data_IF_415909907684
#
_entry.id   IF_415909907684
#
_cell.length_a   1.000
_cell.length_b   1.000
_cell.length_c   1.000
_cell.angle_alpha   90.00
_cell.angle_beta   90.00
_cell.angle_gamma   90.00
#
_symmetry.space_group_name_H-M   'P 1'
#
loop_
_entity.id
_entity.type
_entity.pdbx_description
1 polymer ?
#
# COMPACT_ATOMS: atom_id res chain seq x y z
N UNK A 1 -4.16 -16.93 -10.70
CA UNK A 1 -3.22 -16.35 -9.66
C UNK A 1 -2.02 -16.69 -10.05
N UNK A 2 -1.48 -18.10 -10.53
CA UNK A 2 -0.32 -18.45 -10.62
C UNK A 2 -0.02 -17.22 -12.22
N UNK A 3 -1.45 -16.63 -13.12
CA UNK A 3 -0.82 -15.70 -13.51
C UNK A 3 0.17 -14.57 -13.27
N UNK A 4 0.00 -14.25 -12.04
CA UNK A 4 0.73 -13.05 -11.61
C UNK A 4 2.67 -13.65 -11.13
N UNK A 5 2.71 -14.95 -10.87
CA UNK A 5 4.15 -15.81 -11.24
C UNK A 5 5.04 -15.71 -12.85
N UNK A 6 4.09 -15.74 -13.48
CA UNK A 6 4.41 -15.65 -15.41
C UNK A 6 5.64 -14.52 -15.46
N UNK A 7 6.32 -15.51 -16.27
CA UNK A 7 7.96 -14.57 -16.35
C UNK A 7 7.28 -13.24 -16.86
N UNK A 8 7.49 -11.63 -16.12
CA UNK A 8 7.21 -10.21 -16.56
C UNK A 8 7.81 -10.54 -18.11
N UNK A 9 6.89 -9.43 -18.67
CA UNK A 9 7.11 -8.99 -19.87
C UNK A 9 7.37 -8.09 -20.59
N UNK A 10 8.27 -8.32 -21.56
CA UNK A 10 8.85 -6.95 -22.34
C UNK A 10 8.09 -5.68 -22.09
N UNK A 11 6.91 -6.05 -22.33
CA UNK A 11 5.88 -4.41 -22.00
C UNK A 11 5.63 -4.24 -20.69
N UNK A 12 5.59 -4.66 -19.69
CA UNK A 12 5.61 -4.61 -18.74
C UNK A 12 6.79 -3.33 -17.96
N UNK A 13 7.97 -3.99 -17.98
CA UNK A 13 9.04 -3.43 -17.94
C UNK A 13 9.32 -1.65 -19.01
N UNK A 14 8.78 -1.99 -19.96
CA UNK A 14 8.06 -0.55 -20.78
C UNK A 14 7.67 0.29 -20.30
N UNK A 15 6.14 0.00 -20.33
CA UNK A 15 5.69 1.00 -18.72
C UNK A 15 5.97 1.61 -17.65
N UNK A 16 7.10 0.63 -17.19
CA UNK A 16 7.60 0.83 -15.51
C UNK A 16 8.75 2.09 -16.22
N UNK A 17 9.42 1.86 -17.00
CA UNK A 17 10.64 2.70 -17.74
C UNK A 17 9.89 4.25 -18.11
N UNK A 18 8.33 3.98 -18.24
CA UNK A 18 7.64 5.61 -18.81
C UNK A 18 7.32 6.12 -18.16
N UNK A 19 7.10 5.90 -16.66
CA UNK A 19 6.94 6.14 -15.52
C UNK A 19 7.68 6.62 -14.34
N UNK A 20 9.00 6.22 -14.56
CA UNK A 20 10.34 6.61 -13.90
C UNK A 20 10.55 7.73 -13.53
N UNK A 21 10.98 7.84 -12.61
CA UNK A 21 11.34 9.04 -11.60
C UNK A 21 12.95 8.76 -11.46
N UNK A 22 13.46 9.97 -10.77
CA UNK A 22 14.82 9.75 -10.34
C UNK A 22 15.17 9.03 -9.39
N UNK A 23 16.17 8.49 -9.81
CA UNK A 23 17.53 7.63 -8.65
C UNK A 23 18.55 8.23 -7.95
N UNK A 24 18.85 7.59 -7.46
CA UNK A 24 19.90 8.61 -6.09
C UNK A 24 20.90 7.66 -6.94
N UNK A 25 21.32 7.19 -7.86
CA UNK A 25 22.66 6.61 -8.40
C UNK A 25 23.04 7.66 -9.85
N UNK A 26 22.61 9.11 -9.19
CA UNK A 26 22.82 10.06 -9.90
C UNK A 26 22.37 9.90 -11.41
N UNK A 27 21.42 9.16 -11.88
CA UNK A 27 20.81 8.70 -13.31
C UNK A 27 19.68 9.70 -13.54
N UNK A 28 19.42 10.93 -14.21
CA UNK A 28 18.09 11.22 -14.48
C UNK A 28 16.90 10.37 -15.53
N UNK A 29 16.20 10.25 -14.78
CA UNK A 29 14.92 9.01 -15.39
C UNK A 29 15.21 9.04 -16.91
N UNK A 30 15.22 10.68 -17.53
CA UNK A 30 15.49 10.44 -19.13
C UNK A 30 16.07 9.69 -19.64
N UNK A 31 17.45 9.92 -19.23
CA UNK A 31 18.60 8.75 -19.97
C UNK A 31 18.22 7.48 -19.47
N UNK A 32 17.43 6.89 -18.86
CA UNK A 32 16.86 5.84 -18.99
C UNK A 32 15.61 5.84 -20.07
N UNK A 33 15.23 6.78 -19.82
CA UNK A 33 13.87 7.14 -21.31
C UNK A 33 14.51 6.79 -22.73
N UNK A 34 15.33 7.39 -22.99
CA UNK A 34 16.06 7.94 -23.89
C UNK A 34 17.18 6.40 -24.37
N UNK A 35 17.88 5.87 -23.18
CA UNK A 35 18.08 4.50 -23.61
C UNK A 35 16.70 3.30 -23.58
N UNK A 36 16.06 3.71 -23.92
CA UNK A 36 14.78 2.66 -23.26
C UNK A 36 15.16 1.70 -24.65
N UNK A 37 15.14 2.00 -26.10
CA UNK A 37 15.44 1.36 -27.20
C UNK A 37 16.74 -0.19 -27.19
N UNK A 38 17.86 0.32 -26.86
CA UNK A 38 18.98 -0.25 -26.61
C UNK A 38 19.18 -1.12 -25.41
N UNK A 39 18.82 -0.38 -24.20
CA UNK A 39 18.84 -1.00 -23.11
C UNK A 39 17.44 -1.79 -22.23
N UNK A 40 16.27 -1.48 -22.97
CA UNK A 40 15.02 -3.04 -22.60
C UNK A 40 15.31 -4.06 -22.98
N UNK A 41 15.89 -4.36 -23.81
CA UNK A 41 15.91 -5.88 -24.15
C UNK A 41 17.58 -6.45 -23.06
N UNK A 42 18.18 -6.08 -22.49
CA UNK A 42 18.78 -6.45 -21.62
C UNK A 42 18.57 -6.27 -20.21
N UNK A 43 17.85 -5.37 -19.54
CA UNK A 43 17.07 -5.16 -18.84
C UNK A 43 16.25 -5.97 -18.42
N UNK A 44 14.81 -6.71 -19.60
CA UNK A 44 14.04 -7.42 -19.48
C UNK A 44 15.11 -8.78 -19.41
N UNK A 45 16.12 -9.25 -20.26
CA UNK A 45 16.62 -10.25 -19.42
C UNK A 45 17.31 -10.72 -18.07
N UNK A 46 18.08 -9.54 -17.47
CA UNK A 46 18.27 -9.55 -16.34
C UNK A 46 17.05 -9.39 -15.63
N UNK A 47 16.03 -9.08 -15.90
CA UNK A 47 14.69 -9.39 -14.79
C UNK A 47 14.14 -10.35 -14.79
N UNK A 48 14.44 -11.12 -16.04
CA UNK A 48 13.79 -12.82 -16.09
C UNK A 48 14.64 -13.54 -15.70
N UNK A 49 15.91 -13.13 -15.60
CA UNK A 49 16.48 -14.00 -14.47
C UNK A 49 16.17 -13.89 -13.50
N UNK A 50 16.34 -12.80 -12.11
CA UNK A 50 16.28 -12.36 -11.37
C UNK A 50 14.81 -12.97 -10.90
N UNK A 51 13.79 -12.96 -11.90
CA UNK A 51 12.51 -13.47 -11.40
C UNK A 51 12.01 -15.07 -11.20
N UNK A 52 13.46 -15.48 -12.25
CA UNK A 52 13.43 -17.31 -11.94
C UNK A 52 14.15 -17.83 -10.83
N UNK A 53 15.12 -17.04 -10.75
CA UNK A 53 15.81 -17.23 -9.36
C UNK A 53 15.12 -16.87 -8.36
N UNK A 54 13.93 -15.91 -8.16
CA UNK A 54 13.72 -15.25 -6.77
C UNK A 54 14.43 -14.57 -6.40
N UNK A 55 15.56 -13.70 -6.62
CA UNK A 55 16.83 -13.11 -6.21
C UNK A 55 17.24 -12.04 -6.94
N UNK A 56 17.05 -10.81 -6.06
CA UNK A 56 17.90 -9.77 -6.64
C UNK A 56 19.14 -9.49 -6.61
N UNK A 57 19.75 -9.07 -7.06
CA UNK A 57 20.92 -8.19 -7.11
C UNK A 57 21.24 -7.12 -5.81
N UNK A 58 22.54 -7.69 -4.91
CA UNK A 58 22.62 -6.58 -3.80
C UNK A 58 22.76 -5.00 -4.22
N UNK A 59 22.88 -4.89 -5.25
CA UNK A 59 23.42 -3.26 -5.57
C UNK A 59 21.82 -2.47 -5.83
N UNK A 60 20.68 -3.58 -6.00
CA UNK A 60 19.58 -3.29 -6.46
C UNK A 60 18.52 -3.17 -5.29
N UNK A 61 19.33 -4.02 -4.17
CA UNK A 61 18.24 -4.20 -2.36
C UNK A 61 18.78 -2.69 -2.21
N UNK A 62 19.68 -2.96 -1.84
CA UNK A 62 20.71 -1.71 -0.83
C UNK A 62 20.02 -0.20 -1.18
N UNK A 63 20.06 0.64 -0.35
CA UNK A 63 19.22 1.99 -0.22
C UNK A 63 19.88 2.73 0.51
N UNK A 64 20.27 3.83 -0.22
CA UNK A 64 20.76 5.06 0.10
C UNK A 64 19.34 6.08 0.74
N UNK A 65 19.50 6.73 2.06
CA UNK A 65 18.53 6.96 3.27
C UNK A 65 18.77 8.72 3.43
N UNK A 66 18.02 9.45 2.17
CA UNK A 66 18.17 10.60 2.59
C UNK A 66 16.89 11.36 3.65
N UNK A 67 17.43 12.04 4.78
CA UNK A 67 16.64 12.66 5.78
C UNK A 67 15.75 13.89 5.48
N UNK A 68 14.46 13.59 5.55
CA UNK A 68 13.72 15.05 5.29
C UNK A 68 13.05 15.53 6.83
N UNK A 69 13.19 17.11 7.07
CA UNK A 69 13.27 17.95 7.99
C UNK A 69 11.43 18.10 7.73
N UNK A 70 10.36 17.00 8.93
CA UNK A 70 9.12 17.24 9.34
C UNK A 70 8.78 19.07 9.04
N UNK A 71 9.51 19.75 9.39
CA UNK A 71 9.11 21.43 9.39
C UNK A 71 8.53 21.54 10.83
N UNK A 72 8.70 20.90 11.30
CA UNK A 72 8.10 20.97 12.98
C UNK A 72 9.26 20.41 13.90
N UNK A 73 9.41 21.14 14.94
CA UNK A 73 10.02 20.29 16.06
C UNK A 73 11.74 20.58 16.37
N UNK A 74 12.34 20.40 17.21
CA UNK A 74 13.57 20.86 17.08
C UNK A 74 14.64 19.99 15.83
N UNK A 75 15.54 20.72 15.62
CA UNK A 75 16.21 20.04 14.02
C UNK A 75 16.79 18.67 14.53
N UNK A 76 17.51 19.52 16.24
CA UNK A 76 18.36 18.58 16.56
C UNK A 76 18.27 17.00 17.13
N UNK A 77 16.50 16.75 17.18
CA UNK A 77 15.77 15.73 17.40
C UNK A 77 15.93 15.02 16.40
N UNK A 78 16.23 14.01 15.88
CA UNK A 78 15.95 12.84 14.72
C UNK A 78 14.52 12.21 14.90
N UNK A 79 13.79 12.21 15.77
CA UNK A 79 12.51 12.09 15.37
C UNK A 79 11.87 13.21 14.62
N UNK A 80 12.26 14.06 14.35
CA UNK A 80 11.53 15.19 13.61
C UNK A 80 11.52 14.97 11.84
N UNK A 81 12.55 13.95 11.76
CA UNK A 81 12.98 13.58 10.34
C UNK A 81 12.30 12.60 10.24
N UNK A 82 12.43 12.52 8.56
CA UNK A 82 11.89 11.58 8.03
C UNK A 82 12.96 10.43 7.07
N UNK A 83 13.09 9.47 7.29
CA UNK A 83 14.16 8.50 6.47
C UNK A 83 13.43 8.37 4.92
N UNK A 84 14.11 8.48 3.73
CA UNK A 84 12.79 7.57 2.27
C UNK A 84 14.65 7.18 1.95
N UNK A 85 14.26 5.85 1.96
CA UNK A 85 15.02 4.82 1.15
C UNK A 85 14.81 5.18 -0.28
N UNK A 86 15.97 5.29 -1.05
CA UNK A 86 16.22 5.76 -2.46
C UNK A 86 17.38 4.23 -2.98
N UNK A 87 16.42 3.58 -3.92
CA UNK A 87 17.42 2.26 -4.39
C UNK A 87 17.76 3.29 -5.85
N UNK A 88 18.54 2.46 -6.58
CA UNK A 88 19.43 2.50 -7.75
C UNK A 88 18.08 2.61 -9.21
N UNK A 89 18.61 2.82 -9.96
CA UNK A 89 17.21 3.01 -10.60
C UNK A 89 16.80 1.70 -11.39
N UNK A 90 17.80 0.83 -11.57
CA UNK A 90 16.96 -0.15 -11.70
C UNK A 90 16.71 -1.42 -10.60
N UNK A 91 17.06 -1.45 -9.63
CA UNK A 91 16.10 -1.87 -8.85
C UNK A 91 14.66 -0.72 -8.41
N UNK A 92 14.91 0.34 -8.24
CA UNK A 92 13.28 0.87 -8.30
C UNK A 92 12.48 0.58 -9.71
N UNK A 93 13.39 -0.02 -10.89
CA UNK A 93 12.37 -0.38 -12.27
C UNK A 93 11.74 -1.57 -11.64
N UNK A 94 12.87 -2.53 -11.16
CA UNK A 94 12.38 -4.06 -11.06
C UNK A 94 10.98 -4.10 -10.13
N UNK A 95 11.32 -3.21 -8.88
CA UNK A 95 10.87 -3.22 -7.49
C UNK A 95 8.86 -2.47 -8.28
N UNK A 96 9.49 -2.02 -9.14
CA UNK A 96 7.82 -1.36 -10.05
C UNK A 96 6.60 -2.50 -10.33
N UNK A 97 7.73 -2.65 -11.26
CA UNK A 97 6.97 -4.49 -12.10
C UNK A 97 6.57 -5.08 -10.83
N UNK A 98 7.65 -5.69 -9.83
CA UNK A 98 6.67 -6.50 -8.62
C UNK A 98 5.48 -5.38 -7.88
N UNK A 99 5.57 -4.40 -8.01
CA UNK A 99 4.41 -3.76 -7.70
C UNK A 99 3.34 -3.55 -8.41
N UNK A 100 3.30 -3.58 -9.24
CA UNK A 100 2.07 -3.51 -10.09
C UNK A 100 1.26 -4.67 -10.13
N UNK A 101 2.22 -6.15 -10.56
CA UNK A 101 1.83 -7.41 -9.92
C UNK A 101 1.13 -7.60 -8.70
N UNK A 102 1.69 -6.97 -7.21
CA UNK A 102 1.36 -6.67 -5.64
C UNK A 102 0.22 -6.23 -5.59
N UNK A 103 -0.28 -4.92 -6.49
CA UNK A 103 -1.52 -4.16 -6.68
C UNK A 103 -3.02 -5.08 -7.15
N UNK A 104 -2.29 -5.89 -8.35
CA UNK A 104 -3.58 -6.87 -8.73
C UNK A 104 -4.22 -7.85 -7.18
N UNK A 105 -3.37 -8.33 -6.56
CA UNK A 105 -3.39 -8.95 -5.40
C UNK A 105 -4.13 -8.15 -4.15
N UNK A 106 -3.36 -7.14 -3.90
CA UNK A 106 -4.31 -5.75 -2.90
C UNK A 106 -5.35 -5.77 -3.21
N UNK A 107 -5.55 -5.43 -4.57
CA UNK A 107 -6.86 -4.69 -4.69
C UNK A 107 -7.86 -5.84 -4.30
N UNK A 108 -7.84 -7.32 -4.60
CA UNK A 108 -8.48 -8.19 -3.73
C UNK A 108 -9.01 -8.10 -2.10
N UNK A 109 -7.97 -8.09 -1.28
CA UNK A 109 -8.32 -8.19 -0.30
C UNK A 109 -8.03 -6.83 0.44
N UNK A 110 -8.20 -5.52 -0.11
CA UNK A 110 -8.49 -4.32 0.69
C UNK A 110 -10.32 -4.35 1.29
N UNK A 111 -10.39 -3.78 1.86
CA UNK A 111 -11.81 -3.57 2.49
C UNK A 111 -12.23 -2.20 1.50
N UNK A 112 -13.52 -2.19 1.10
CA UNK A 112 -14.27 -1.08 0.75
C UNK A 112 -14.00 0.43 1.75
N UNK A 113 -13.59 -0.19 2.18
CA UNK A 113 -13.73 1.14 4.22
C UNK A 113 -11.95 1.37 3.76
N UNK A 114 -10.66 1.16 3.24
CA UNK A 114 -9.52 0.82 2.89
C UNK A 114 -9.63 2.02 1.51
N UNK A 115 -9.53 3.51 1.40
CA UNK A 115 -9.23 4.58 0.31
C UNK A 115 -7.55 5.13 0.56
N UNK A 116 -6.85 4.39 1.68
CA UNK A 116 -5.52 5.05 1.51
C UNK A 116 -4.39 3.83 0.49
N UNK A 117 -3.91 5.06 -0.49
CA UNK A 117 -2.97 4.29 -1.19
C UNK A 117 -3.69 3.62 -2.43
N UNK A 118 -4.84 3.47 -2.74
CA UNK A 118 -5.49 2.73 -3.73
C UNK A 118 -5.79 3.88 -4.67
N UNK A 119 -5.94 2.95 -6.18
CA UNK A 119 -6.38 3.80 -7.35
C UNK A 119 -7.65 4.21 -7.14
N UNK A 120 -8.13 5.17 -7.96
CA UNK A 120 -9.64 5.44 -7.84
C UNK A 120 -10.10 5.73 -6.55
N UNK A 121 -9.12 6.32 -5.62
CA UNK A 121 -10.42 6.22 -4.44
C UNK A 121 -9.30 7.29 -3.54
N UNK A 122 -9.66 8.27 -2.71
CA UNK A 122 -9.43 9.46 -2.06
C UNK A 122 -9.92 9.62 -1.10
N UNK A 123 -9.46 10.72 -0.05
CA UNK A 123 -9.93 11.15 1.43
C UNK A 123 -11.20 11.72 0.94
N UNK A 124 -11.70 12.48 0.18
CA UNK A 124 -13.35 12.95 -0.19
C UNK A 124 -13.95 11.28 -0.46
N UNK A 125 -14.02 10.43 -0.79
CA UNK A 125 -14.52 9.09 -0.48
C UNK A 125 -14.66 8.60 1.06
N UNK A 126 -13.93 8.68 1.75
CA UNK A 126 -14.05 8.51 3.36
C UNK A 126 -14.62 9.72 4.48
N UNK A 127 -14.12 10.82 3.77
CA UNK A 127 -15.50 12.11 4.08
C UNK A 127 -16.71 12.20 4.19
N UNK A 128 -17.05 11.70 3.01
CA UNK A 128 -18.17 11.40 2.37
C UNK A 128 -19.20 10.14 3.07
N UNK A 129 -18.51 9.12 3.07
CA UNK A 129 -18.75 8.15 4.17
C UNK A 129 -19.08 8.71 5.24
N UNK A 130 -18.12 9.22 6.04
CA UNK A 130 -18.66 9.57 7.80
C UNK A 130 -19.15 10.53 7.71
N UNK A 131 -19.60 11.50 6.57
CA UNK A 131 -20.68 12.36 6.53
C UNK A 131 -21.85 11.74 6.15
N UNK A 132 -21.94 10.84 5.76
CA UNK A 132 -23.67 9.65 5.53
C UNK A 132 -23.52 8.77 6.97
N UNK A 133 -22.96 8.77 7.71
CA UNK A 133 -23.11 7.92 8.73
C UNK A 133 -23.95 8.89 9.44
N UNK A 134 -22.71 10.43 9.39
CA UNK A 134 -23.64 10.97 10.61
C UNK A 134 -24.66 11.50 10.41
N UNK A 135 -25.33 11.42 9.13
CA UNK A 135 -26.50 12.04 8.91
C UNK A 135 -27.44 10.82 8.87
N UNK A 136 -26.94 9.53 8.68
CA UNK A 136 -28.04 8.58 9.49
C UNK A 136 -28.46 8.30 10.95
N UNK A 137 -27.07 8.55 11.48
CA UNK A 137 -27.69 8.47 12.66
C UNK A 137 -28.39 9.36 13.36
N UNK A 138 -28.11 11.11 13.31
CA UNK A 138 -28.84 12.04 13.27
C UNK A 138 -30.66 11.61 12.80
N UNK A 139 -30.80 10.88 11.81
CA UNK A 139 -32.27 11.12 10.99
C UNK A 139 -32.62 9.36 11.96
N UNK A 140 -31.96 8.71 12.46
CA UNK A 140 -32.40 7.56 13.29
C UNK A 140 -32.05 7.98 14.83
N UNK A 141 -31.95 8.70 15.19
CA UNK A 141 -31.88 9.41 16.26
C UNK A 141 -31.20 8.40 17.46
N UNK A 142 -29.91 7.63 16.51
CA UNK A 142 -28.82 6.94 17.15
C UNK A 142 -27.39 7.77 17.75
N UNK A 143 -27.08 7.52 18.88
CA UNK A 143 -26.20 7.96 19.30
C UNK A 143 -24.83 7.50 17.99
N UNK A 144 -23.91 8.67 17.80
CA UNK A 144 -22.50 8.40 16.73
C UNK A 144 -21.07 8.10 17.62
N UNK A 145 -19.96 7.83 18.28
CA UNK A 145 -19.12 8.34 18.58
C UNK A 145 -18.31 7.88 17.62
N UNK A 146 -16.72 8.44 17.26
CA UNK A 146 -15.72 8.68 16.35
C UNK A 146 -14.58 8.64 17.33
N UNK A 147 -13.68 7.47 17.02
CA UNK A 147 -12.62 7.36 17.35
C UNK A 147 -11.54 7.70 15.91
N UNK A 148 -10.78 9.00 15.89
CA UNK A 148 -9.16 8.82 15.21
C UNK A 148 -8.44 8.53 15.42
N UNK A 149 -7.60 7.25 15.45
CA UNK A 149 -6.40 6.71 15.45
C UNK A 149 -5.17 6.80 14.46
N UNK A 150 -4.25 7.74 14.94
CA UNK A 150 -3.31 7.85 14.04
C UNK A 150 -2.01 6.95 14.46
N UNK A 151 -1.58 6.03 13.62
CA UNK A 151 -0.20 4.64 14.02
C UNK A 151 1.17 5.68 14.20
N UNK A 152 1.39 6.11 14.82
CA UNK A 152 3.11 6.59 14.94
C UNK A 152 3.91 4.85 14.26
N UNK A 153 5.09 6.11 13.23
CA UNK A 153 5.94 5.02 12.18
C UNK A 153 5.30 4.22 11.52
N UNK A 154 4.53 4.34 11.35
CA UNK A 154 3.48 2.77 10.50
C UNK A 154 3.89 1.98 9.77
N UNK A 155 5.20 2.08 9.11
CA UNK A 155 6.00 1.38 8.48
C UNK A 155 6.94 0.82 9.06
N UNK A 156 7.51 0.83 10.02
CA UNK A 156 9.03 1.17 10.66
C UNK A 156 8.47 -0.51 11.55
N UNK A 157 7.19 -0.70 12.26
CA UNK A 157 7.04 -1.97 13.36
C UNK A 157 6.57 -2.76 12.77
N UNK A 158 6.81 -3.13 11.10
CA UNK A 158 5.95 -3.95 10.34
C UNK A 158 6.70 -5.23 10.56
N UNK A 159 6.58 -6.68 10.87
CA UNK A 159 7.42 -7.60 11.73
C UNK A 159 7.18 -8.35 9.90
N UNK A 160 8.66 -8.42 8.99
CA UNK A 160 8.54 -9.22 7.86
C UNK A 160 8.45 -10.30 7.62
N UNK A 161 8.45 -11.29 8.72
CA UNK A 161 7.64 -12.79 8.83
C UNK A 161 6.66 -12.68 8.67
N UNK A 162 6.03 -12.05 9.63
CA UNK A 162 4.24 -11.85 9.74
C UNK A 162 3.92 -11.45 8.39
N UNK A 163 4.21 -10.25 7.83
CA UNK A 163 4.06 -9.92 6.44
C UNK A 163 4.32 -11.32 4.98
N UNK A 164 5.28 -11.69 5.41
CA UNK A 164 5.50 -12.95 4.26
C UNK A 164 4.54 -13.82 4.42
N UNK A 165 4.10 -14.80 5.67
CA UNK A 165 3.26 -15.25 5.98
C UNK A 165 1.52 -14.68 5.61
N UNK A 166 1.38 -13.29 5.82
CA UNK A 166 0.61 -13.11 5.60
C UNK A 166 0.21 -13.01 3.76
N UNK A 167 1.44 -12.73 3.43
CA UNK A 167 1.46 -12.70 1.90
C UNK A 167 0.90 -13.98 1.41
N UNK A 168 1.47 -14.70 1.81
CA UNK A 168 1.62 -16.82 1.46
C UNK A 168 -0.31 -17.05 1.56
N UNK A 169 -0.47 -16.63 3.04
CA UNK A 169 -2.13 -17.06 3.18
C UNK A 169 -2.82 -16.25 2.22
N UNK A 170 -2.85 -14.90 1.79
CA UNK A 170 -3.73 -14.41 0.83
C UNK A 170 -3.35 -14.78 -0.73
N UNK A 171 -2.59 -16.25 -0.61
CA UNK A 171 -2.56 -16.39 -2.16
C UNK A 171 -1.16 -16.05 -2.94
N UNK A 172 -0.40 -15.17 -2.72
CA UNK A 172 0.47 -14.68 -3.42
C UNK A 172 1.78 -15.89 -3.93
N UNK A 173 1.38 -16.10 -4.92
CA UNK A 173 2.39 -17.01 -5.66
C UNK A 173 3.81 -16.74 -5.67
N UNK A 174 4.61 -18.25 -5.62
CA UNK A 174 5.61 -18.49 -4.80
C UNK A 174 6.41 -17.13 -5.66
N UNK A 175 6.62 -16.66 -6.66
CA UNK A 175 8.06 -16.05 -7.56
C UNK A 175 7.98 -14.79 -7.00
N UNK A 176 6.53 -14.46 -7.27
CA UNK A 176 6.33 -12.68 -6.79
C UNK A 176 6.67 -12.82 -5.33
N UNK A 177 6.61 -13.54 -4.65
CA UNK A 177 6.76 -13.60 -3.20
C UNK A 177 8.16 -13.63 -2.82
N UNK A 178 8.95 -14.56 -3.66
CA UNK A 178 10.26 -14.75 -3.52
C UNK A 178 10.67 -13.59 -3.94
N UNK A 179 10.62 -12.67 -4.99
CA UNK A 179 11.22 -10.96 -5.53
C UNK A 179 10.77 -10.47 -4.13
N UNK A 180 10.16 -10.15 -3.62
CA UNK A 180 9.16 -9.59 -2.37
C UNK A 180 10.27 -9.73 -1.36
N UNK A 181 10.59 -11.25 -0.88
CA UNK A 181 11.55 -11.34 0.10
C UNK A 181 12.58 -11.16 0.15
N UNK A 182 13.62 -11.07 -1.34
CA UNK A 182 14.40 -11.10 -1.41
C UNK A 182 14.71 -9.26 -1.49
N UNK A 183 13.58 -8.22 -2.33
CA UNK A 183 13.83 -7.05 -1.89
C UNK A 183 13.76 -6.60 -0.07
N UNK A 184 13.89 -7.03 0.45
CA UNK A 184 13.89 -6.75 2.65
C UNK A 184 14.79 -8.26 3.08
N UNK A 185 15.48 -8.99 2.21
CA UNK A 185 16.25 -9.44 3.00
C UNK A 185 17.49 -9.37 3.03
N UNK A 186 18.67 -9.33 3.76
CA UNK A 186 20.28 -8.87 3.78
C UNK A 186 19.94 -7.16 3.30
N UNK A 187 19.00 -6.79 3.27
CA UNK A 187 19.43 -5.35 3.33
C UNK A 187 20.14 -4.33 3.67
N UNK A 188 21.26 -3.44 2.96
CA UNK A 188 22.05 -2.66 3.91
C UNK A 188 21.53 -1.29 3.71
N UNK A 189 21.70 -0.06 4.75
CA UNK A 189 21.23 1.32 4.13
C UNK A 189 22.41 2.14 4.31
N UNK A 190 22.47 3.00 3.65
CA UNK A 190 23.65 4.06 3.79
C UNK A 190 22.92 5.28 3.93
N UNK A 191 22.82 6.18 5.02
CA UNK A 191 22.38 7.50 5.07
C UNK A 191 23.55 8.64 4.62
N UNK A 192 22.86 9.31 4.03
CA UNK A 192 22.96 10.33 3.07
C UNK A 192 22.65 12.02 3.74
N UNK A 193 23.46 12.78 3.84
CA UNK A 193 23.31 14.05 4.88
C UNK A 193 24.31 14.81 4.76
N UNK A 194 24.24 16.12 4.29
CA UNK A 194 24.90 17.64 3.43
C UNK A 194 25.89 16.89 2.51
N UNK A 195 25.99 16.02 1.44
CA UNK A 195 26.99 15.37 0.78
C UNK A 195 28.05 14.75 1.37
N UNK A 196 27.67 14.07 2.66
CA UNK A 196 28.35 12.81 3.06
C UNK A 196 27.75 12.05 3.28
N UNK A 197 28.22 10.23 3.72
CA UNK A 197 28.08 8.86 3.40
C UNK A 197 28.05 8.72 4.66
N UNK A 198 26.87 7.93 5.33
CA UNK A 198 27.92 6.81 7.08
C UNK A 198 28.14 5.54 6.16
N UNK A 199 29.07 4.69 7.32
CA UNK A 199 29.24 3.64 6.78
C UNK A 199 28.01 2.98 6.52
N UNK A 200 28.11 1.71 5.72
CA UNK A 200 26.79 0.82 5.63
C UNK A 200 26.20 0.02 6.71
N UNK A 201 24.75 0.08 6.80
CA UNK A 201 24.24 -0.67 8.09
C UNK A 201 23.17 -1.33 7.38
N UNK A 202 22.62 -2.24 8.41
CA UNK A 202 22.01 -3.54 8.14
C UNK A 202 20.68 -2.89 8.16
N UNK A 203 19.41 -3.02 7.37
CA UNK A 203 18.26 -2.79 7.65
C UNK A 203 17.10 -4.18 8.04
N UNK A 204 17.03 -4.07 9.74
CA UNK A 204 16.57 -5.41 10.34
C UNK A 204 14.95 -5.34 10.32
N UNK A 205 14.00 -4.11 10.35
CA UNK A 205 12.42 -4.32 10.13
C UNK A 205 11.68 -3.42 9.16
N UNK A 206 10.44 -3.42 9.08
CA UNK A 206 9.76 -2.35 8.58
C UNK A 206 9.30 -2.78 7.01
N UNK A 207 9.15 -1.96 6.35
CA UNK A 207 8.84 -2.08 4.77
C UNK A 207 9.55 -0.34 4.54
N UNK A 208 10.48 -0.46 3.95
CA UNK A 208 11.61 0.97 3.67
C UNK A 208 10.32 2.26 3.23
N UNK A 209 10.79 2.98 4.21
CA UNK A 209 10.01 4.20 3.98
C UNK A 209 10.24 5.24 2.19
N UNK A 210 9.82 5.22 1.53
CA UNK A 210 9.82 6.37 0.44
C UNK A 210 10.05 5.10 -1.13
N UNK A 211 9.79 3.51 -0.26
CA UNK A 211 9.88 2.30 -1.60
C UNK A 211 8.94 2.29 -1.91
N UNK A 212 8.70 1.82 -3.25
CA UNK A 212 7.59 1.27 -3.87
C UNK A 212 6.40 0.71 -3.59
N UNK A 213 7.29 -0.66 -3.03
CA UNK A 213 6.40 -1.71 -2.45
C UNK A 213 5.62 -1.26 -1.16
N UNK A 214 5.90 -0.42 -0.29
CA UNK A 214 6.26 -0.20 1.13
C UNK A 214 4.65 0.14 1.21
N UNK A 215 4.18 0.95 0.75
CA UNK A 215 1.97 1.34 0.34
C UNK A 215 1.42 0.19 0.54
N UNK A 216 2.20 -0.12 -0.63
CA UNK A 216 1.03 -1.85 -1.01
C UNK A 216 1.03 -2.92 -0.01
N UNK A 217 2.59 -3.49 0.50
CA UNK A 217 3.11 -4.27 1.61
C UNK A 217 1.85 -3.75 3.19
N UNK A 218 2.48 -2.88 3.37
CA UNK A 218 1.60 -2.48 4.77
C UNK A 218 -0.29 -1.97 4.78
N UNK A 219 -0.56 -1.50 3.47
CA UNK A 219 -1.77 -1.71 3.40
C UNK A 219 -2.38 -2.89 3.36
N UNK A 220 -1.85 -4.38 2.52
CA UNK A 220 -2.32 -5.72 3.02
C UNK A 220 -2.05 -6.17 4.38
N UNK A 221 -1.22 -5.64 4.43
CA UNK A 221 -0.80 -6.30 6.37
C UNK A 221 -1.69 -5.82 7.01
N UNK A 222 -2.26 -4.41 6.84
CA UNK A 222 -2.81 -3.58 8.30
C UNK A 222 -4.54 -3.91 7.55
N UNK A 223 -4.62 -4.25 6.61
CA UNK A 223 -6.12 -5.05 6.00
C UNK A 223 -6.48 -6.44 6.63
N UNK A 224 -5.58 -7.06 6.38
CA UNK A 224 -5.59 -8.54 7.25
C UNK A 224 -5.56 -8.78 8.99
N UNK A 225 -4.62 -7.82 8.95
CA UNK A 225 -4.58 -7.47 10.59
C UNK A 225 -6.15 -7.06 11.24
N UNK A 226 -6.10 -5.69 10.60
CA UNK A 226 -7.51 -5.37 11.16
C UNK A 226 -9.27 -6.52 10.99
N UNK A 227 -8.90 -7.39 9.54
CA UNK A 227 -10.26 -8.25 9.29
C UNK A 227 -9.94 -9.30 10.77
N UNK A 228 -8.34 -9.87 10.99
CA UNK A 228 -8.49 -10.66 12.27
C UNK A 228 -8.29 -10.21 13.55
N UNK A 229 -8.43 -8.52 13.73
CA UNK A 229 -9.16 -8.29 14.61
C UNK A 229 -10.09 -7.95 15.25
N UNK A 230 -10.67 -7.75 14.15
CA UNK A 230 -12.94 -7.82 14.18
C UNK A 230 -13.18 -8.88 13.88
N UNK A 231 -12.55 -9.78 13.84
CA UNK A 231 -13.28 -11.07 13.07
C UNK A 231 -14.93 -11.36 14.03
N UNK A 232 -14.49 -11.56 15.56
CA UNK A 232 -15.58 -11.63 16.66
C UNK A 232 -16.34 -10.28 16.94
N UNK A 233 -15.96 -9.14 16.29
CA UNK A 233 -16.70 -8.00 17.07
C UNK A 233 -17.91 -7.77 16.07
N UNK A 234 -19.34 -8.00 16.83
CA UNK A 234 -20.59 -7.99 16.91
C UNK A 234 -20.64 -6.50 16.45
N UNK A 235 -19.78 -5.78 17.39
CA UNK A 235 -20.31 -4.09 17.93
C UNK A 235 -19.38 -3.01 16.55
N UNK A 236 -20.74 -2.54 16.19
CA UNK A 236 -20.90 -1.52 15.14
C UNK A 236 -22.12 -0.95 15.18
N UNK A 237 -22.54 0.18 13.88
CA UNK A 237 -23.78 0.81 14.15
C UNK A 237 -24.29 -0.03 12.61
N UNK A 238 -25.88 -0.15 13.57
CA UNK A 238 -26.69 -0.49 12.59
C UNK A 238 -27.30 -0.10 12.19
N UNK A 239 -27.45 0.09 11.07
CA UNK A 239 -28.50 1.39 10.09
C UNK A 239 -29.48 0.50 9.66
N UNK A 240 -30.88 1.07 9.81
CA UNK A 240 -31.70 0.65 9.06
C UNK A 240 -32.14 1.08 7.72
N UNK A 241 -31.85 0.06 6.12
CA UNK A 241 -32.04 0.70 5.53
C UNK A 241 -33.27 0.18 4.85
N UNK A 242 -34.22 0.76 3.92
CA UNK A 242 -35.26 0.09 2.89
C UNK A 242 -34.43 -0.48 2.02
N UNK A 243 -34.30 -1.40 1.38
CA UNK A 243 -34.02 -2.48 0.09
C UNK A 243 -34.26 -2.27 -1.11
N UNK A 244 -35.95 -2.06 -0.92
CA UNK A 244 -36.79 -2.22 -2.04
C UNK A 244 -36.57 -0.62 -3.09
N UNK A 245 -35.59 0.01 -3.12
CA UNK A 245 -34.60 1.05 -3.99
C UNK A 245 -32.76 0.40 -4.07
N UNK A 246 -32.75 0.20 -5.00
CA UNK A 246 -31.22 0.11 -5.38
C UNK A 246 -30.06 1.27 -4.56
N UNK A 247 -29.35 0.90 -3.68
CA UNK A 247 -28.64 1.42 -2.34
C UNK A 247 -28.32 2.93 -3.12
N UNK A 248 -28.24 3.13 -4.64
CA UNK A 248 -27.78 4.53 -5.10
C UNK A 248 -28.40 5.51 -5.57
N UNK A 249 -29.96 4.99 -5.49
CA UNK A 249 -31.12 5.65 -5.69
C UNK A 249 -30.79 7.19 -5.32
N UNK A 250 -30.64 8.23 -6.14
CA UNK A 250 -30.63 9.85 -5.60
C UNK A 250 -32.18 10.01 -5.20
N UNK A 251 -33.06 9.49 -5.55
CA UNK A 251 -34.42 9.53 -4.44
C UNK A 251 -34.57 9.04 -3.33
N UNK A 252 -33.58 8.25 -2.76
CA UNK A 252 -33.46 7.70 -1.86
C UNK A 252 -32.99 8.97 -0.68
N UNK A 253 -31.91 10.07 -1.08
CA UNK A 253 -31.69 11.40 -0.61
C UNK A 253 -32.56 12.12 -0.41
N UNK A 254 -33.62 11.92 -0.69
CA UNK A 254 -35.02 12.70 -0.63
C UNK A 254 -36.34 12.33 0.18
N UNK A 255 -35.75 11.21 0.16
CA UNK A 255 -37.17 9.94 1.03
C UNK A 255 -37.15 10.47 2.19
N UNK A 256 -37.91 11.42 3.11
CA UNK A 256 -37.85 11.22 4.63
C UNK A 256 -38.70 9.49 5.05
N UNK A 257 -37.51 9.46 5.78
CA UNK A 257 -37.97 8.33 6.44
C UNK A 257 -38.86 8.22 7.55
N UNK A 258 -39.74 7.28 7.17
CA UNK A 258 -40.98 7.30 8.28
C UNK A 258 -40.79 5.92 9.25
N UNK A 259 -40.77 6.49 10.43
CA UNK A 259 -41.12 5.63 11.85
C UNK A 259 -42.20 4.83 11.74
N UNK A 260 -41.84 3.45 11.59
CA UNK A 260 -42.29 2.47 12.07
C UNK A 260 -41.80 0.79 12.28
N UNK A 261 -43.37 -0.25 13.21
CA UNK A 261 -42.48 -1.13 13.51
C UNK A 261 -42.00 -2.05 12.51
N UNK A 262 -41.21 -3.34 12.68
CA UNK A 262 -40.69 -3.73 12.06
C UNK A 262 -41.44 -5.02 11.15
N UNK A 263 -41.37 -5.07 9.70
CA UNK A 263 -41.46 -5.89 8.87
C UNK A 263 -39.84 -6.77 8.42
N UNK A 264 -40.29 -8.22 8.04
CA UNK A 264 -39.05 -8.66 8.14
C UNK A 264 -37.92 -8.94 6.98
N UNK A 265 -37.63 -8.09 6.65
CA UNK A 265 -36.13 -7.76 5.75
C UNK A 265 -35.33 -6.61 6.02
N UNK A 266 -34.59 -7.23 6.93
CA UNK A 266 -33.55 -5.90 7.57
C UNK A 266 -32.36 -6.76 6.92
N UNK A 267 -31.72 -5.96 6.43
CA UNK A 267 -30.62 -5.82 5.87
C UNK A 267 -29.26 -5.29 6.64
N UNK A 268 -28.30 -6.18 7.03
CA UNK A 268 -27.22 -5.41 8.01
C UNK A 268 -26.15 -5.05 7.22
N UNK A 269 -25.94 -3.69 7.26
CA UNK A 269 -24.78 -2.76 6.95
C UNK A 269 -23.58 -3.19 8.45
N UNK A 270 -23.03 -4.21 8.05
CA UNK A 270 -21.86 -4.27 9.40
C UNK A 270 -20.84 -3.35 8.45
N UNK A 271 -20.41 -2.22 9.05
CA UNK A 271 -19.25 -1.63 8.51
C UNK A 271 -18.62 -1.85 9.38
N UNK A 272 -18.29 -2.97 9.80
CA UNK A 272 -16.44 -2.67 10.27
C UNK A 272 -15.83 -1.60 9.94
N UNK A 273 -15.75 -0.68 10.57
CA UNK A 273 -14.83 0.54 10.30
C UNK A 273 -13.12 -0.01 10.46
N UNK A 274 -12.02 -0.20 10.12
CA UNK A 274 -11.44 -0.39 9.72
C UNK A 274 -10.64 0.64 10.57
#
# INVERSE_FOLDING_TARGET
>A
MTELDETPSLEELSKAIDRQGTGLDGIPPEIVKCAKGPALGHLHKLLVHCWKEGEVPQDMRDSNIVTLYKNKGDRSDCNNYRGISLLSIVGKLFARVVRNRLLKLANRVYPESQCGFRSERSTIDMIFSLRQLQEKCREQRQPLYIAFIDLTNAFDPVSRDGLFKVLERIGCPHRLLSMIQSFHTDTKGVMQFDGSSSAPFEVKSGVKQGYMLAPALFGIYFAVMLKHAFRTSTDGIYLHIRSDGKLFSLLCLKAKTKFGRPSSETCYLQTTLP
#
